data_IF_556497078700
#
_entry.id   IF_556497078700
#
_cell.length_a   1.000
_cell.length_b   1.000
_cell.length_c   1.000
_cell.angle_alpha   90.00
_cell.angle_beta   90.00
_cell.angle_gamma   90.00
#
_symmetry.space_group_name_H-M   'P 1'
#
loop_
_entity.id
_entity.type
_entity.pdbx_description
1 polymer ?
#
# COMPACT_ATOMS: atom_id res chain seq x y z
N UNK A 1 10.25 -29.28 -2.93
CA UNK A 1 8.80 -29.81 -2.40
C UNK A 1 8.13 -28.54 -2.02
N UNK A 2 6.63 -29.36 -2.72
CA UNK A 2 5.46 -28.25 -2.41
C UNK A 2 4.91 -27.43 -1.17
N UNK A 3 4.52 -26.34 -0.74
CA UNK A 3 4.90 -26.03 0.64
C UNK A 3 3.55 -26.11 1.30
N UNK A 4 2.67 -26.34 0.47
CA UNK A 4 1.04 -27.67 1.23
C UNK A 4 1.58 -28.74 1.87
N UNK A 5 2.60 -29.20 1.68
CA UNK A 5 2.89 -30.86 2.15
C UNK A 5 4.27 -30.71 3.80
N UNK A 6 4.31 -29.02 3.90
CA UNK A 6 5.63 -29.07 4.97
C UNK A 6 4.86 -29.17 6.25
N UNK A 7 5.21 -29.61 7.72
CA UNK A 7 5.16 -29.44 8.91
C UNK A 7 4.83 -28.24 9.19
N UNK A 8 3.63 -27.27 9.75
CA UNK A 8 3.63 -26.40 9.87
C UNK A 8 5.00 -25.45 10.94
N UNK A 9 5.23 -26.62 11.92
CA UNK A 9 5.93 -25.66 12.82
C UNK A 9 7.69 -25.70 12.32
N UNK A 10 7.88 -25.89 11.11
CA UNK A 10 8.96 -25.51 10.29
C UNK A 10 9.17 -24.62 9.86
N UNK A 11 8.01 -24.27 9.07
CA UNK A 11 7.52 -22.74 8.05
C UNK A 11 8.76 -21.41 8.57
N UNK A 12 8.76 -21.19 9.95
CA UNK A 12 9.35 -20.21 10.15
C UNK A 12 10.91 -19.95 10.36
N UNK A 13 11.59 -21.65 10.44
CA UNK A 13 12.78 -21.15 10.64
C UNK A 13 13.33 -21.60 8.69
N UNK A 14 12.71 -21.76 8.03
CA UNK A 14 12.52 -22.10 6.32
C UNK A 14 12.65 -20.50 5.50
N UNK A 15 11.30 -19.80 6.15
CA UNK A 15 10.90 -18.38 5.61
C UNK A 15 12.28 -17.69 6.18
N UNK A 16 12.99 -17.61 7.31
CA UNK A 16 13.90 -17.42 7.80
C UNK A 16 15.38 -17.27 6.90
N UNK A 17 15.58 -18.77 6.96
CA UNK A 17 16.41 -19.15 5.51
C UNK A 17 16.63 -18.96 4.47
N UNK A 18 15.19 -18.83 3.68
CA UNK A 18 15.10 -18.58 2.34
C UNK A 18 15.35 -16.86 2.45
N UNK A 19 14.99 -16.34 3.07
CA UNK A 19 15.39 -14.59 3.27
C UNK A 19 16.97 -14.33 3.47
N UNK A 20 17.78 -15.63 4.01
CA UNK A 20 19.41 -15.28 3.68
C UNK A 20 19.87 -15.93 3.14
N UNK A 21 18.97 -16.40 1.76
CA UNK A 21 19.49 -16.82 0.49
C UNK A 21 19.96 -18.48 0.79
N UNK A 22 19.79 -18.94 1.80
CA UNK A 22 19.75 -20.71 1.86
C UNK A 22 18.57 -21.69 2.27
N UNK A 23 17.67 -21.34 1.56
CA UNK A 23 16.48 -21.56 1.26
C UNK A 23 16.26 -22.49 0.44
N UNK A 24 15.10 -23.25 0.41
CA UNK A 24 15.13 -23.83 -0.65
C UNK A 24 13.47 -23.89 -1.87
N UNK A 25 13.23 -22.81 -1.55
CA UNK A 25 12.50 -22.18 -2.54
C UNK A 25 13.05 -21.73 -3.37
N UNK A 26 13.37 -22.22 -4.51
CA UNK A 26 14.30 -21.77 -5.29
C UNK A 26 13.87 -22.09 -7.01
N UNK A 27 13.99 -21.26 -7.99
CA UNK A 27 13.48 -21.59 -9.50
C UNK A 27 14.75 -20.69 -10.49
N UNK A 28 15.01 -21.13 -11.24
CA UNK A 28 15.75 -20.66 -12.08
C UNK A 28 15.89 -19.18 -12.71
N UNK A 29 14.65 -19.11 -12.81
CA UNK A 29 14.22 -17.34 -12.98
C UNK A 29 14.14 -16.44 -11.48
N UNK A 30 14.31 -16.96 -10.53
CA UNK A 30 14.24 -16.14 -9.48
C UNK A 30 15.56 -15.43 -9.36
N UNK A 31 15.37 -13.88 -9.24
CA UNK A 31 16.12 -12.97 -8.87
C UNK A 31 16.67 -12.79 -7.33
N UNK A 32 16.40 -12.64 -6.90
CA UNK A 32 16.11 -12.73 -5.33
C UNK A 32 15.54 -13.42 -4.46
N UNK A 33 16.09 -13.64 -3.45
CA UNK A 33 15.36 -14.57 -2.26
C UNK A 33 14.18 -14.36 -1.63
N UNK A 34 13.23 -13.16 -2.09
CA UNK A 34 12.48 -13.13 -1.61
C UNK A 34 11.45 -13.77 -2.91
N UNK A 35 11.89 -13.77 -4.31
CA UNK A 35 11.22 -14.23 -5.17
C UNK A 35 10.66 -16.02 -4.87
N UNK A 36 11.21 -16.57 -4.24
CA UNK A 36 11.07 -17.91 -4.01
C UNK A 36 10.19 -17.95 -2.48
N UNK A 37 10.30 -17.31 -2.06
CA UNK A 37 9.27 -17.14 -0.55
C UNK A 37 7.86 -16.49 -1.20
N UNK A 38 7.62 -15.98 -2.31
CA UNK A 38 6.30 -15.26 -2.64
C UNK A 38 6.15 -16.02 -3.53
N UNK A 39 6.05 -17.17 -3.77
CA UNK A 39 6.32 -18.05 -4.89
C UNK A 39 5.37 -19.01 -3.74
N UNK A 40 6.25 -19.85 -3.02
CA UNK A 40 5.92 -20.35 -1.46
C UNK A 40 4.29 -19.98 -0.97
N UNK A 41 4.38 -18.37 -0.57
CA UNK A 41 3.51 -17.95 -0.13
C UNK A 41 1.80 -18.00 -1.14
N UNK A 42 2.07 -18.10 -2.49
CA UNK A 42 1.29 -17.82 -3.10
C UNK A 42 0.38 -19.70 -3.23
N UNK A 43 1.40 -20.73 -3.31
CA UNK A 43 0.93 -22.22 -3.37
C UNK A 43 0.64 -22.43 -2.20
N UNK A 44 0.43 -22.14 -0.87
CA UNK A 44 0.39 -22.29 0.46
C UNK A 44 -0.46 -23.09 0.76
N UNK A 45 -1.83 -22.67 0.15
CA UNK A 45 -2.67 -23.05 0.64
C UNK A 45 -3.72 -22.66 2.07
N UNK A 46 -3.95 -23.54 2.31
CA UNK A 46 -4.14 -23.54 4.25
C UNK A 46 -3.00 -22.92 5.21
N UNK A 47 -2.01 -23.46 4.90
CA UNK A 47 -1.23 -22.97 5.82
C UNK A 47 -0.87 -21.53 5.21
N UNK A 48 -1.24 -20.56 4.68
CA UNK A 48 -1.13 -19.48 4.74
C UNK A 48 -1.12 -18.45 5.73
N UNK A 49 -1.89 -18.17 6.79
CA UNK A 49 -1.87 -18.00 8.18
C UNK A 49 -0.79 -18.40 8.87
N UNK A 50 0.12 -19.31 8.71
CA UNK A 50 1.39 -19.75 9.59
C UNK A 50 2.67 -18.78 8.63
N UNK A 51 3.16 -18.98 7.15
CA UNK A 51 3.63 -17.77 6.16
C UNK A 51 3.40 -16.58 6.91
N UNK A 52 2.17 -16.17 6.95
CA UNK A 52 1.76 -14.89 7.74
C UNK A 52 2.27 -14.15 8.66
N UNK A 53 1.93 -15.58 9.59
CA UNK A 53 2.81 -15.36 10.96
C UNK A 53 4.25 -15.48 11.35
N UNK A 54 4.74 -16.04 10.68
CA UNK A 54 6.71 -16.34 9.89
C UNK A 54 6.75 -14.95 9.38
N UNK A 55 6.79 -14.21 8.80
CA UNK A 55 6.74 -13.13 8.24
C UNK A 55 6.82 -11.86 8.96
N UNK A 56 5.65 -11.72 9.72
CA UNK A 56 5.44 -11.06 10.65
C UNK A 56 6.18 -11.17 12.30
N UNK A 57 6.30 -12.24 12.37
CA UNK A 57 8.02 -12.26 13.26
C UNK A 57 9.44 -11.82 12.75
N UNK A 58 9.64 -11.77 11.68
CA UNK A 58 11.26 -11.40 10.77
C UNK A 58 10.69 -10.09 10.70
N UNK A 59 9.50 -9.27 10.92
CA UNK A 59 9.35 -7.45 10.53
C UNK A 59 10.17 -7.19 12.22
N UNK A 60 10.31 -7.89 13.06
CA UNK A 60 10.36 -7.57 14.38
C UNK A 60 11.97 -8.19 14.71
N UNK A 61 12.95 -9.10 13.91
CA UNK A 61 14.23 -9.27 13.84
C UNK A 61 15.04 -8.31 14.45
N UNK A 62 16.09 -8.61 14.70
CA UNK A 62 17.14 -7.67 15.08
C UNK A 62 17.72 -7.42 13.81
N UNK A 63 18.06 -8.54 12.75
CA UNK A 63 18.69 -7.93 11.72
C UNK A 63 18.10 -7.74 9.99
N UNK A 64 18.48 -5.90 10.26
CA UNK A 64 17.68 -5.11 9.17
C UNK A 64 17.72 -5.87 7.56
N UNK A 65 18.27 -7.12 7.11
CA UNK A 65 18.01 -7.68 5.92
C UNK A 65 16.92 -8.65 6.23
N UNK A 66 16.72 -9.32 6.93
CA UNK A 66 15.81 -10.06 7.69
C UNK A 66 14.29 -9.02 7.59
N UNK A 67 14.12 -7.86 8.38
CA UNK A 67 13.11 -7.32 8.29
C UNK A 67 12.93 -6.49 6.98
N UNK A 68 13.74 -6.53 5.69
CA UNK A 68 13.33 -6.06 4.77
C UNK A 68 13.32 -6.98 3.71
N UNK A 69 13.76 -8.02 3.78
CA UNK A 69 13.08 -8.70 2.90
C UNK A 69 11.60 -9.50 3.20
N UNK A 70 10.96 -9.45 4.63
CA UNK A 70 9.85 -9.61 5.17
C UNK A 70 9.00 -8.19 5.27
N UNK A 71 9.53 -7.37 4.50
CA UNK A 71 8.51 -5.81 4.10
C UNK A 71 8.24 -6.41 3.07
N UNK A 72 9.08 -7.43 2.24
CA UNK A 72 9.23 -7.11 0.44
C UNK A 72 7.88 -7.59 -0.22
N UNK A 73 7.81 -8.91 0.87
CA UNK A 73 6.84 -9.96 0.89
C UNK A 73 5.37 -9.45 1.37
N UNK A 74 5.09 -8.23 2.35
CA UNK A 74 4.36 -8.20 3.05
C UNK A 74 3.00 -7.75 2.51
N UNK A 75 3.10 -7.86 1.35
CA UNK A 75 1.73 -7.10 0.04
C UNK A 75 0.96 -8.37 0.11
N UNK A 76 1.74 -9.49 -0.16
CA UNK A 76 0.78 -11.14 -0.09
C UNK A 76 0.28 -12.00 1.31
N UNK A 77 0.91 -11.21 2.26
CA UNK A 77 0.09 -11.56 3.86
C UNK A 77 -0.25 -10.67 4.38
N UNK A 78 -0.13 -9.17 4.28
CA UNK A 78 -0.78 -8.05 4.80
C UNK A 78 -2.40 -8.55 5.33
N UNK A 79 -3.14 -9.20 4.56
CA UNK A 79 -4.44 -9.49 5.08
C UNK A 79 -4.51 -10.34 6.26
N UNK A 80 -3.73 -11.42 6.23
CA UNK A 80 -3.33 -12.32 7.43
C UNK A 80 -3.25 -11.25 8.44
N UNK A 81 -2.11 -10.31 8.38
CA UNK A 81 -1.69 -9.68 9.92
C UNK A 81 -2.42 -8.78 10.26
N UNK A 82 -2.73 -7.63 9.24
CA UNK A 82 -3.72 -6.63 9.94
C UNK A 82 -3.09 -5.32 9.89
N UNK A 83 -3.89 -4.47 9.61
CA UNK A 83 -3.32 -3.37 9.61
C UNK A 83 -3.49 -2.79 10.70
N UNK A 84 -4.43 -3.23 11.91
CA UNK A 84 -3.94 -2.76 13.75
C UNK A 84 -2.22 -3.18 14.15
N UNK A 85 -1.96 -4.21 13.49
CA UNK A 85 -0.98 -5.01 14.03
C UNK A 85 0.48 -4.22 13.14
N UNK A 86 0.41 -4.03 11.87
CA UNK A 86 1.68 -3.49 10.82
C UNK A 86 1.54 -1.45 11.35
N UNK A 87 0.69 -0.88 11.80
CA UNK A 87 0.43 0.22 12.73
C UNK A 87 0.99 0.03 13.71
N UNK A 88 0.85 -0.39 14.69
CA UNK A 88 1.75 -0.42 16.06
C UNK A 88 3.36 -1.01 15.66
N UNK A 89 4.14 -1.57 14.39
CA UNK A 89 5.05 -1.80 14.89
C UNK A 89 5.91 -0.50 14.37
N UNK A 90 5.30 0.16 12.97
CA UNK A 90 5.74 1.42 12.57
C UNK A 90 5.76 2.44 13.97
N UNK A 91 5.20 2.34 14.91
CA UNK A 91 4.84 3.79 15.98
C UNK A 91 5.83 3.39 17.17
N UNK A 92 5.85 1.76 17.16
CA UNK A 92 6.35 1.41 18.28
C UNK A 92 7.91 1.48 18.33
N UNK A 93 8.57 0.97 16.94
CA UNK A 93 9.62 1.24 16.87
C UNK A 93 10.31 1.96 15.31
N UNK A 94 10.15 2.81 15.30
CA UNK A 94 9.66 3.55 14.06
C UNK A 94 11.35 3.49 13.05
N UNK A 95 12.34 3.46 14.42
CA UNK A 95 14.24 3.90 14.20
C UNK A 95 14.51 2.40 13.00
N UNK A 96 13.64 1.32 13.60
CA UNK A 96 13.79 0.30 12.64
C UNK A 96 13.39 -0.52 11.30
N UNK A 97 12.74 1.06 11.02
CA UNK A 97 11.99 1.15 9.77
C UNK A 97 12.10 2.15 8.69
N UNK A 98 12.35 3.36 8.93
CA UNK A 98 12.52 4.83 8.67
C UNK A 98 13.91 5.09 8.45
N UNK A 99 13.77 5.41 7.34
CA UNK A 99 15.09 5.68 6.23
C UNK A 99 16.15 4.38 6.08
N UNK A 100 15.28 2.83 6.28
CA UNK A 100 16.18 1.99 6.93
C UNK A 100 16.02 0.75 5.50
N UNK A 101 17.50 0.78 4.59
CA UNK A 101 17.66 -0.14 2.96
C UNK A 101 19.01 -0.52 3.45
N UNK A 102 18.57 -1.86 4.04
CA UNK A 102 19.60 -2.78 3.55
C UNK A 102 19.66 -3.17 1.98
N UNK A 103 21.22 -3.24 2.02
CA UNK A 103 21.87 -3.85 0.55
C UNK A 103 21.28 -4.73 0.25
N UNK A 104 20.89 -5.19 -0.89
CA UNK A 104 20.57 -6.47 -1.92
C UNK A 104 19.34 -7.17 -1.52
N UNK A 105 18.42 -6.52 -0.80
CA UNK A 105 16.83 -6.59 -0.77
C UNK A 105 16.19 -5.62 -1.69
N UNK A 106 15.63 -5.60 -2.82
CA UNK A 106 14.41 -4.89 -3.76
C UNK A 106 13.11 -4.57 -2.55
N UNK A 107 13.05 -3.47 -2.11
CA UNK A 107 11.92 -2.65 -1.68
C UNK A 107 10.60 -2.16 -2.94
N UNK A 108 9.24 -2.18 -2.29
CA UNK A 108 8.44 -1.65 -3.45
C UNK A 108 8.44 -0.32 -3.10
N UNK A 109 8.88 0.27 -1.96
CA UNK A 109 9.38 1.71 -1.21
C UNK A 109 10.69 2.09 -1.31
N UNK A 110 10.93 3.26 -0.45
CA UNK A 110 12.01 3.86 -0.66
C UNK A 110 12.89 2.82 0.50
N UNK A 111 12.40 2.70 1.57
CA UNK A 111 12.74 1.88 3.16
C UNK A 111 11.52 1.01 3.37
N UNK A 112 11.77 0.32 4.51
CA UNK A 112 11.02 -0.75 4.95
C UNK A 112 10.22 -0.26 5.72
N UNK A 113 9.69 1.35 6.08
CA UNK A 113 8.59 1.70 6.76
C UNK A 113 7.75 2.77 5.47
N UNK A 114 8.10 2.78 4.33
CA UNK A 114 7.29 2.76 2.87
C UNK A 114 6.58 1.97 2.12
N UNK A 115 7.70 0.28 2.39
CA UNK A 115 7.07 -0.69 2.02
C UNK A 115 5.81 -1.14 3.10
N UNK A 116 5.84 -1.34 4.34
CA UNK A 116 5.11 -1.21 5.57
C UNK A 116 3.57 -0.28 4.90
N UNK A 117 4.07 0.94 4.88
CA UNK A 117 2.54 1.64 4.75
C UNK A 117 1.88 1.59 4.01
N UNK A 118 2.34 0.70 2.59
CA UNK A 118 1.90 0.93 0.94
C UNK A 118 0.93 -0.56 1.85
N UNK A 119 1.81 -1.74 2.28
CA UNK A 119 0.97 -2.86 2.52
C UNK A 119 0.01 -3.10 3.45
N UNK A 120 -0.05 -1.71 4.67
CA UNK A 120 -0.95 -1.44 5.65
C UNK A 120 -2.38 -0.89 4.74
N UNK A 121 -1.98 0.11 3.86
CA UNK A 121 -2.69 1.07 3.27
C UNK A 121 -3.99 0.07 2.24
N UNK A 122 -3.24 -0.82 1.92
CA UNK A 122 -4.26 -1.76 1.13
C UNK A 122 -5.21 -2.73 2.28
N UNK A 123 -5.04 -2.62 3.36
CA UNK A 123 -5.52 -3.60 4.32
C UNK A 123 -6.54 -2.44 5.05
N UNK A 124 -6.59 -1.53 5.10
CA UNK A 124 -6.78 -0.29 6.37
C UNK A 124 -8.39 -0.90 6.23
N UNK A 125 -9.04 -0.79 7.15
CA UNK A 125 -10.74 -0.25 7.03
C UNK A 125 -10.94 0.74 8.00
N UNK A 126 -11.88 1.45 7.69
CA UNK A 126 -12.24 3.32 8.57
C UNK A 126 -12.21 2.71 9.66
N UNK A 127 -13.08 1.63 10.92
CA UNK A 127 -12.54 1.05 12.19
C UNK A 127 -10.96 0.94 12.79
N UNK A 128 -9.92 0.62 11.88
CA UNK A 128 -8.76 0.69 12.10
C UNK A 128 -8.19 2.18 12.58
N UNK A 129 -8.45 2.77 13.83
CA UNK A 129 -7.75 4.20 13.67
C UNK A 129 -6.66 4.57 14.11
N UNK A 130 -5.36 3.81 14.62
CA UNK A 130 -4.31 4.03 14.51
C UNK A 130 -3.52 4.24 13.38
N UNK A 131 -4.05 3.01 12.36
CA UNK A 131 -3.56 2.85 10.75
C UNK A 131 -4.26 3.85 10.13
N UNK A 132 -5.35 4.40 10.61
CA UNK A 132 -5.71 5.50 9.36
C UNK A 132 -4.88 6.68 9.94
N UNK A 133 -4.48 7.21 11.03
CA UNK A 133 -3.85 7.80 11.57
C UNK A 133 -2.55 8.18 10.90
N UNK A 134 -2.11 7.25 11.28
CA UNK A 134 -0.79 6.66 10.58
C UNK A 134 -0.56 6.93 8.89
N UNK A 135 -1.73 7.17 8.17
CA UNK A 135 -1.66 7.12 6.74
C UNK A 135 -2.22 8.64 6.81
N UNK A 136 -3.22 9.36 7.62
CA UNK A 136 -3.23 10.70 7.48
C UNK A 136 -1.79 11.61 7.55
N UNK A 137 -0.97 10.78 8.50
CA UNK A 137 0.55 11.65 8.44
C UNK A 137 1.09 11.55 7.23
N UNK A 138 1.35 10.11 6.82
CA UNK A 138 2.42 10.03 5.94
C UNK A 138 1.44 10.54 4.61
N UNK A 139 0.34 10.60 4.16
CA UNK A 139 0.03 11.97 2.80
C UNK A 139 0.37 12.49 2.66
N UNK A 140 1.07 13.58 4.11
CA UNK A 140 1.62 14.79 4.52
C UNK A 140 2.89 15.12 3.56
N UNK A 141 3.50 13.82 3.14
CA UNK A 141 5.20 14.21 3.01
C UNK A 141 4.75 14.38 1.67
N UNK A 142 5.31 15.46 1.30
CA UNK A 142 5.15 16.36 -0.21
C UNK A 142 5.73 15.28 -1.33
N UNK A 143 6.62 14.14 -1.30
CA UNK A 143 7.48 13.81 -2.54
C UNK A 143 6.63 12.23 -2.55
N UNK A 144 5.95 11.97 -1.81
CA UNK A 144 5.81 10.40 -1.58
C UNK A 144 4.05 9.87 -1.23
N UNK A 145 3.61 11.28 -0.09
CA UNK A 145 2.19 10.50 0.07
C UNK A 145 1.14 10.85 -0.73
N UNK A 146 0.98 10.71 -2.26
CA UNK A 146 0.50 10.98 -3.27
C UNK A 146 0.71 9.42 -3.25
N UNK A 147 0.75 8.83 -3.31
CA UNK A 147 0.73 7.29 -3.43
C UNK A 147 -0.04 6.72 -2.54
N UNK A 148 -0.48 6.89 -1.21
CA UNK A 148 -1.25 6.51 -0.08
C UNK A 148 -2.91 6.97 -0.09
N UNK A 149 -2.79 7.86 -1.11
CA UNK A 149 -4.24 9.30 -1.15
C UNK A 149 -5.36 7.93 -1.68
N UNK A 150 -5.15 7.40 -2.69
CA UNK A 150 -5.97 6.65 -3.11
C UNK A 150 -6.32 5.81 -2.72
N UNK A 151 -5.72 5.01 -1.46
CA UNK A 151 -6.37 3.72 0.00
C UNK A 151 -6.35 4.62 1.18
N UNK A 152 -6.42 6.07 1.01
CA UNK A 152 -6.68 6.62 2.29
C UNK A 152 -8.10 7.47 2.06
N UNK A 153 -8.44 7.67 1.19
CA UNK A 153 -9.70 8.35 0.23
C UNK A 153 -10.99 7.05 0.01
N UNK A 154 -10.86 5.57 0.38
CA UNK A 154 -11.43 4.54 0.21
C UNK A 154 -11.84 4.12 1.91
N UNK A 155 -10.76 4.48 2.71
CA UNK A 155 -11.36 4.10 4.38
C UNK A 155 -11.56 5.19 4.97
N UNK A 156 -11.15 6.75 4.64
CA UNK A 156 -11.88 8.49 4.95
C UNK A 156 -12.05 9.49 4.12
N UNK A 157 -12.88 9.23 3.42
CA UNK A 157 -12.99 9.98 2.46
C UNK A 157 -13.89 11.39 2.57
N UNK A 158 -14.22 11.35 3.88
CA UNK A 158 -14.27 12.98 4.27
C UNK A 158 -13.05 13.79 4.90
N UNK A 159 -11.90 12.96 5.64
CA UNK A 159 -11.03 13.78 5.83
C UNK A 159 -10.23 13.93 4.47
N UNK A 160 -10.02 12.99 3.47
CA UNK A 160 -9.85 13.61 2.31
C UNK A 160 -10.00 14.72 1.43
N UNK A 161 -10.94 14.52 1.74
CA UNK A 161 -12.03 16.04 1.02
C UNK A 161 -12.15 17.19 1.40
N UNK A 162 -11.91 17.24 3.15
CA UNK A 162 -11.84 18.25 4.04
C UNK A 162 -10.25 18.51 3.89
N UNK A 163 -9.52 17.95 3.60
CA UNK A 163 -8.01 18.46 3.64
C UNK A 163 -7.58 18.10 1.92
N UNK A 164 -8.55 18.38 1.07
CA UNK A 164 -8.31 17.82 -0.34
C UNK A 164 -7.00 19.55 -0.96
N UNK A 165 -7.19 20.50 -0.64
CA UNK A 165 -6.35 21.64 -1.24
C UNK A 165 -4.54 21.25 -0.51
N UNK A 166 -4.31 20.78 0.47
CA UNK A 166 -3.04 20.40 1.03
C UNK A 166 -2.41 19.51 0.81
N UNK A 167 -3.35 18.17 0.60
CA UNK A 167 -2.74 16.88 0.46
C UNK A 167 -3.02 16.51 -1.10
N UNK A 168 -4.15 16.77 -1.51
CA UNK A 168 -4.51 16.11 -2.89
C UNK A 168 -3.94 16.90 -4.26
N UNK A 169 -2.39 16.37 -4.81
CA UNK A 169 -2.29 17.50 -6.17
C UNK A 169 -3.51 17.10 -7.14
N UNK A 170 -3.80 18.08 -8.36
CA UNK A 170 -4.55 17.70 -9.18
C UNK A 170 -4.64 16.71 -9.67
N UNK A 171 -2.92 16.01 -10.35
CA UNK A 171 -2.94 14.83 -10.85
C UNK A 171 -3.16 13.55 -10.56
N UNK A 172 -3.13 13.13 -9.22
CA UNK A 172 -3.66 12.31 -8.30
C UNK A 172 -5.12 11.99 -9.03
N UNK A 173 -5.21 11.99 -9.93
CA UNK A 173 -6.74 11.08 -10.95
C UNK A 173 -7.14 10.05 -10.06
N UNK A 174 -6.34 8.64 -9.60
CA UNK A 174 -6.85 7.62 -8.85
C UNK A 174 -7.44 8.25 -8.02
N UNK A 175 -7.08 9.45 -7.25
CA UNK A 175 -8.08 9.48 -5.67
C UNK A 175 -9.86 9.35 -6.01
N UNK A 176 -10.14 10.21 -7.16
CA UNK A 176 -11.50 10.60 -7.74
C UNK A 176 -11.80 9.14 -7.95
N UNK A 177 -11.62 8.29 -8.25
CA UNK A 177 -11.81 6.84 -9.08
C UNK A 177 -11.86 6.42 -7.25
N UNK A 178 -11.84 6.02 -6.40
CA UNK A 178 -11.81 5.67 -5.21
C UNK A 178 -13.23 6.35 -3.84
N UNK A 179 -13.22 7.47 -4.68
CA UNK A 179 -14.45 7.67 -4.02
C UNK A 179 -15.90 7.57 -4.14
N UNK A 180 -16.94 7.77 -3.44
CA UNK A 180 -18.45 7.95 -3.96
C UNK A 180 -18.07 9.11 -4.25
N UNK A 181 -20.09 9.02 -5.25
CA UNK A 181 -20.28 10.30 -6.14
C UNK A 181 -20.27 11.70 -5.26
N UNK A 182 -20.96 11.61 -4.16
CA UNK A 182 -21.23 12.83 -3.20
C UNK A 182 -19.52 13.34 -2.54
N UNK A 183 -18.30 12.24 -2.43
CA UNK A 183 -17.26 12.84 -2.49
C UNK A 183 -16.39 13.21 -2.99
N UNK A 184 -16.86 12.72 -4.58
CA UNK A 184 -16.66 13.12 -5.67
C UNK A 184 -16.17 14.44 -6.19
N UNK A 185 -17.54 14.96 -5.80
CA UNK A 185 -17.95 16.28 -6.33
C UNK A 185 -17.62 17.26 -5.19
N UNK A 186 -17.54 17.06 -3.83
CA UNK A 186 -16.57 17.73 -2.93
C UNK A 186 -15.12 18.16 -2.99
N UNK A 187 -14.56 16.64 -3.69
CA UNK A 187 -12.89 16.96 -3.86
C UNK A 187 -13.06 17.84 -5.04
N UNK A 188 -13.98 17.37 -6.22
CA UNK A 188 -13.77 18.61 -7.60
C UNK A 188 -14.00 19.98 -7.33
N UNK A 189 -14.91 20.13 -6.00
CA UNK A 189 -15.14 21.94 -6.22
C UNK A 189 -14.22 21.93 -4.91
N UNK A 190 -13.13 21.22 -4.20
CA UNK A 190 -12.55 22.05 -3.17
C UNK A 190 -11.14 22.09 -4.21
N UNK A 191 -10.56 21.09 -5.39
CA UNK A 191 -9.61 21.81 -6.05
C UNK A 191 -10.22 22.46 -7.30
N UNK A 192 -11.27 23.12 -7.68
CA UNK A 192 -11.45 23.97 -8.59
C UNK A 192 -10.80 25.30 -8.70
N UNK A 193 -10.54 25.63 -9.52
CA UNK A 193 -10.28 25.39 -10.75
C UNK A 193 -8.99 24.47 -11.04
N UNK A 194 -9.62 23.66 -12.03
CA UNK A 194 -8.41 22.11 -12.49
C UNK A 194 -7.75 23.04 -13.56
N UNK A 195 -6.73 22.96 -13.21
CA UNK A 195 -5.72 22.99 -14.68
C UNK A 195 -5.93 22.83 -15.84
N UNK A 196 -5.99 23.47 -16.61
CA UNK A 196 -6.57 23.28 -18.19
C UNK A 196 -5.73 21.70 -19.01
N UNK A 197 -4.14 22.16 -18.57
CA UNK A 197 -2.90 20.84 -19.26
C UNK A 197 -4.24 19.39 -18.98
N UNK A 198 -4.91 18.99 -17.60
CA UNK A 198 -5.51 18.06 -17.28
C UNK A 198 -6.67 17.59 -17.73
N UNK A 199 -7.25 18.30 -18.97
CA UNK A 199 -8.28 18.21 -19.78
C UNK A 199 -7.89 17.22 -20.33
N UNK A 200 -6.73 17.04 -20.82
CA UNK A 200 -6.16 16.04 -22.05
C UNK A 200 -5.83 14.60 -20.84
N UNK A 201 -4.99 14.72 -19.78
CA UNK A 201 -4.95 13.67 -18.59
C UNK A 201 -6.16 12.58 -18.78
N UNK A 202 -6.94 13.68 -17.92
CA UNK A 202 -8.32 13.03 -17.96
C UNK A 202 -9.17 12.74 -19.07
N UNK A 203 -8.30 11.62 -19.83
CA UNK A 203 -9.10 11.50 -21.27
C UNK A 203 -10.39 10.78 -21.11
N UNK A 204 -10.92 10.07 -22.41
CA UNK A 204 -11.90 9.35 -22.74
C UNK A 204 -11.91 8.01 -21.59
N UNK A 205 -10.88 7.05 -21.64
CA UNK A 205 -10.80 6.23 -20.76
C UNK A 205 -10.63 6.32 -19.58
N UNK A 206 -10.61 7.45 -18.58
CA UNK A 206 -11.40 8.04 -17.58
C UNK A 206 -12.47 8.22 -17.47
N UNK A 207 -12.81 8.76 -18.21
CA UNK A 207 -14.60 9.51 -18.03
C UNK A 207 -15.45 8.31 -18.05
N UNK A 208 -14.97 7.10 -19.08
CA UNK A 208 -16.01 5.85 -19.24
C UNK A 208 -16.29 5.18 -18.14
N UNK A 209 -15.26 5.39 -16.95
CA UNK A 209 -15.29 4.71 -15.84
C UNK A 209 -16.15 4.90 -14.66
N UNK A 210 -17.09 6.86 -14.92
CA UNK A 210 -18.43 7.00 -13.97
C UNK A 210 -19.59 7.32 -14.60
N UNK A 211 -20.71 7.02 -14.39
CA UNK A 211 -21.68 7.25 -15.11
C UNK A 211 -21.66 8.67 -15.93
N UNK A 212 -22.14 8.52 -16.84
CA UNK A 212 -22.51 9.79 -18.25
C UNK A 212 -22.80 11.16 -17.31
N UNK A 213 -24.04 11.26 -16.52
CA UNK A 213 -24.40 12.39 -15.77
C UNK A 213 -23.61 12.97 -14.96
N UNK A 214 -22.84 11.87 -14.05
CA UNK A 214 -21.86 12.29 -13.19
C UNK A 214 -20.54 12.74 -13.97
N UNK A 215 -19.97 11.81 -14.58
CA UNK A 215 -19.08 12.72 -15.82
C UNK A 215 -19.11 13.92 -16.34
N UNK A 216 -20.55 14.50 -16.64
CA UNK A 216 -20.52 15.43 -16.64
C UNK A 216 -21.03 16.53 -15.67
N UNK A 217 -20.98 16.26 -14.79
CA UNK A 217 -21.21 16.80 -13.55
C UNK A 217 -19.75 17.71 -12.94
N UNK A 218 -18.94 16.47 -12.65
CA UNK A 218 -17.70 16.76 -12.51
C UNK A 218 -17.04 17.50 -13.91
N UNK A 219 -16.73 17.66 -15.03
CA UNK A 219 -16.28 17.78 -15.88
C UNK A 219 -16.75 19.75 -15.17
N UNK A 220 -18.13 19.99 -15.26
CA UNK A 220 -18.26 21.45 -15.26
C UNK A 220 -17.82 22.14 -13.87
N UNK A 221 -17.74 21.27 -12.89
CA UNK A 221 -17.25 21.54 -11.41
C UNK A 221 -15.56 21.84 -11.83
N UNK A 222 -14.81 21.22 -12.30
CA UNK A 222 -13.37 20.81 -12.71
C UNK A 222 -13.19 22.46 -13.27
N UNK A 223 -14.02 22.56 -14.66
CA UNK A 223 -13.86 23.84 -15.01
C UNK A 223 -14.82 24.54 -15.91
N UNK A 224 -15.11 25.24 -14.84
CA UNK A 224 -16.34 26.32 -14.61
C UNK A 224 -16.25 27.51 -15.83
N UNK A 225 -17.22 27.38 -16.34
CA UNK A 225 -17.35 28.85 -17.74
C UNK A 225 -16.95 29.95 -17.05
N UNK A 226 -15.80 30.33 -17.76
CA UNK A 226 -15.53 31.74 -16.99
C UNK A 226 -16.62 32.68 -17.29
N UNK A 227 -17.37 33.75 -16.48
CA UNK A 227 -18.18 34.42 -16.67
C UNK A 227 -17.98 35.57 -17.81
#
# INVERSE_FOLDING_TARGET
MPPDSMPVQEIPARVRAQLLGRGEWVDPNDREPTDGLARAIRQSGDQRRTFAAAVGLLLTDDDPALRAGAAAVLHLVADELGAPHLARLLTEHPERYRGVRPAGVTLGGEDIAWTMLTAMAKVTRPQDRDAVHLLRGAVTEPERGSRLLADLARVDPDWVTANARDVVPHRATGVLLRLDRPHRERLARALAPYPEELKTLLGPPFWRQLPPDEAEALKALMWPETP
#
